data_IF_738711165641
#
_entry.id   IF_738711165641
#
_cell.length_a   1.000
_cell.length_b   1.000
_cell.length_c   1.000
_cell.angle_alpha   90.00
_cell.angle_beta   90.00
_cell.angle_gamma   90.00
#
_symmetry.space_group_name_H-M   'P 1'
#
loop_
_entity.id
_entity.type
_entity.pdbx_description
1 polymer ?
#
# COMPACT_ATOMS: atom_id res chain seq x y z
N UNK A 1 -11.52 -31.80 53.32
CA UNK A 1 -11.21 -31.82 52.10
C UNK A 1 -11.81 -31.07 50.73
N UNK A 2 -11.08 -30.26 50.17
CA UNK A 2 -11.94 -29.51 49.39
C UNK A 2 -12.43 -29.63 47.80
N UNK A 3 -13.34 -30.36 47.56
CA UNK A 3 -14.02 -31.01 46.43
C UNK A 3 -13.11 -29.58 45.15
N UNK A 4 -12.38 -30.28 44.73
CA UNK A 4 -11.66 -29.94 43.20
C UNK A 4 -13.16 -30.10 41.95
N UNK A 5 -14.10 -28.96 42.13
CA UNK A 5 -14.82 -28.68 40.84
C UNK A 5 -14.29 -28.80 39.32
N UNK A 6 -14.50 -30.11 38.85
CA UNK A 6 -14.15 -30.54 37.74
C UNK A 6 -14.39 -29.21 36.35
N UNK A 7 -14.93 -27.99 37.00
CA UNK A 7 -15.47 -26.78 36.22
C UNK A 7 -14.23 -25.72 36.42
N UNK A 8 -13.68 -25.88 37.36
CA UNK A 8 -12.37 -24.89 37.70
C UNK A 8 -11.27 -25.57 36.62
N UNK A 9 -10.79 -26.62 36.86
CA UNK A 9 -10.25 -27.00 35.44
C UNK A 9 -10.15 -26.83 34.04
N UNK A 10 -11.21 -27.01 33.65
CA UNK A 10 -11.71 -26.40 32.65
C UNK A 10 -11.94 -25.06 31.74
N UNK A 11 -11.97 -24.16 32.96
CA UNK A 11 -11.55 -22.71 32.70
C UNK A 11 -10.32 -22.23 32.82
N UNK A 12 -9.69 -23.01 33.38
CA UNK A 12 -7.90 -22.52 33.10
C UNK A 12 -7.51 -23.20 32.45
N UNK A 13 -8.16 -24.52 31.57
CA UNK A 13 -7.65 -24.51 30.32
C UNK A 13 -8.27 -24.11 28.81
N UNK A 14 -8.94 -23.59 29.17
CA UNK A 14 -9.40 -22.35 28.42
C UNK A 14 -9.28 -20.81 28.44
N UNK A 15 -8.16 -20.76 29.19
CA UNK A 15 -7.62 -19.40 29.32
C UNK A 15 -6.11 -19.43 29.04
N UNK A 16 -5.52 -20.50 28.14
CA UNK A 16 -4.27 -20.35 27.72
C UNK A 16 -4.19 -20.86 25.94
N UNK A 17 -5.15 -19.55 25.46
CA UNK A 17 -5.21 -19.76 23.95
C UNK A 17 -5.46 -18.24 23.66
N UNK A 18 -4.49 -17.61 24.02
CA UNK A 18 -4.22 -16.03 23.20
C UNK A 18 -3.37 -16.43 22.39
N UNK A 19 -3.53 -16.62 21.30
CA UNK A 19 -3.05 -17.17 20.46
C UNK A 19 -2.06 -16.50 19.52
N UNK A 20 -1.44 -15.28 20.03
CA UNK A 20 -0.21 -14.59 19.51
C UNK A 20 0.08 -15.47 18.11
N UNK A 21 0.24 -14.72 17.51
CA UNK A 21 0.28 -15.17 15.90
C UNK A 21 2.04 -15.56 16.39
N UNK A 22 2.41 -16.54 15.84
CA UNK A 22 3.84 -16.76 15.71
C UNK A 22 4.60 -15.93 14.63
N UNK A 23 6.15 -14.99 15.14
CA UNK A 23 6.93 -14.48 14.37
C UNK A 23 7.15 -14.76 12.48
N UNK A 24 7.30 -15.85 12.50
CA UNK A 24 7.24 -16.24 10.69
C UNK A 24 5.55 -16.59 10.24
N UNK A 25 4.42 -16.59 10.96
CA UNK A 25 3.17 -16.31 10.62
C UNK A 25 2.62 -14.81 10.15
N UNK A 26 3.31 -14.37 11.07
CA UNK A 26 3.29 -12.83 10.50
C UNK A 26 4.10 -12.63 9.02
N UNK A 27 5.15 -13.03 9.57
CA UNK A 27 6.16 -12.82 7.94
C UNK A 27 5.20 -12.85 7.12
N UNK A 28 5.53 -14.36 6.74
CA UNK A 28 4.35 -14.68 5.53
C UNK A 28 3.05 -14.09 5.01
N UNK A 29 2.36 -13.41 6.28
CA UNK A 29 0.93 -12.73 5.61
C UNK A 29 1.62 -11.48 5.19
N UNK A 30 2.63 -10.73 5.51
CA UNK A 30 3.53 -9.71 4.86
C UNK A 30 3.94 -9.85 3.89
N UNK A 31 4.53 -10.85 3.06
CA UNK A 31 4.90 -11.60 2.17
C UNK A 31 3.76 -11.57 1.19
N UNK A 32 2.29 -12.11 1.73
CA UNK A 32 1.83 -12.05 0.50
C UNK A 32 0.98 -11.15 0.31
N UNK A 33 0.87 -10.06 1.14
CA UNK A 33 0.17 -8.75 0.61
C UNK A 33 1.31 -7.41 -0.07
N UNK A 34 2.43 -7.73 0.07
CA UNK A 34 3.44 -7.45 -0.54
C UNK A 34 3.37 -7.55 -1.77
N UNK A 35 3.41 -8.78 -2.34
CA UNK A 35 3.27 -9.04 -3.46
C UNK A 35 1.96 -8.89 -4.22
N UNK A 36 1.07 -8.73 -3.68
CA UNK A 36 -0.13 -7.79 -3.79
C UNK A 36 -0.43 -6.61 -4.05
N UNK A 37 0.82 -5.55 -3.37
CA UNK A 37 1.17 -4.57 -3.92
C UNK A 37 2.28 -4.08 -4.53
N UNK A 38 2.87 -5.07 -5.03
CA UNK A 38 3.74 -4.99 -6.17
C UNK A 38 2.82 -5.24 -7.41
N UNK A 39 2.02 -6.90 -7.72
CA UNK A 39 0.86 -6.79 -8.26
C UNK A 39 -0.09 -5.45 -9.03
N UNK A 40 -0.27 -4.75 -8.06
CA UNK A 40 -1.14 -3.07 -7.88
C UNK A 40 -0.02 -2.02 -8.60
N UNK A 41 0.90 -1.98 -8.37
CA UNK A 41 2.18 -1.11 -8.90
C UNK A 41 2.08 -1.22 -10.08
N UNK A 42 2.67 -2.57 -10.32
CA UNK A 42 2.39 -2.87 -11.77
C UNK A 42 1.55 -2.78 -12.59
N UNK A 43 0.37 -2.48 -12.10
CA UNK A 43 -0.96 -2.45 -13.06
C UNK A 43 -1.02 -0.62 -12.92
N UNK A 44 -0.87 -0.01 -11.84
CA UNK A 44 -0.93 1.22 -11.53
C UNK A 44 0.16 2.14 -12.70
N UNK A 45 1.61 1.25 -13.07
CA UNK A 45 2.90 1.89 -13.98
C UNK A 45 2.27 1.53 -15.25
N UNK A 46 1.51 0.83 -15.71
CA UNK A 46 0.76 0.59 -17.01
C UNK A 46 -0.25 1.68 -17.61
N UNK A 47 -1.22 1.87 -16.36
CA UNK A 47 -1.98 3.02 -16.01
C UNK A 47 -1.46 4.63 -16.60
N UNK A 48 -0.34 4.74 -15.67
CA UNK A 48 0.63 5.79 -15.58
C UNK A 48 1.04 5.96 -17.02
N UNK A 49 1.75 5.18 -17.73
CA UNK A 49 2.16 5.11 -18.65
C UNK A 49 1.70 5.74 -20.06
N UNK A 50 0.12 4.99 -20.13
CA UNK A 50 -1.19 5.66 -21.02
C UNK A 50 -1.73 6.96 -20.20
N UNK A 51 -1.52 7.60 -19.53
CA UNK A 51 -1.60 8.87 -18.58
C UNK A 51 -0.15 9.43 -19.95
N UNK A 52 0.89 9.37 -19.30
CA UNK A 52 2.30 10.11 -20.03
C UNK A 52 1.78 10.18 -21.26
N UNK A 53 1.47 8.78 -22.52
CA UNK A 53 1.20 9.25 -23.28
C UNK A 53 -0.38 9.78 -24.36
N UNK A 54 -0.72 10.14 -23.18
CA UNK A 54 -2.10 11.09 -23.16
C UNK A 54 -1.67 12.35 -23.16
N UNK A 55 -0.74 12.62 -22.16
CA UNK A 55 -0.53 14.39 -21.80
C UNK A 55 0.51 14.85 -22.72
N UNK A 56 1.29 13.78 -23.01
CA UNK A 56 2.28 14.04 -24.18
C UNK A 56 1.67 14.65 -25.81
N UNK A 57 0.58 13.79 -26.22
CA UNK A 57 -0.31 14.14 -27.49
C UNK A 57 -0.70 15.86 -27.29
N UNK A 58 -1.39 15.73 -25.53
CA UNK A 58 -2.10 16.92 -25.57
C UNK A 58 -1.59 17.97 -25.09
N UNK A 59 -0.01 18.29 -25.00
CA UNK A 59 0.99 19.43 -24.35
C UNK A 59 1.07 19.79 -23.25
N UNK A 60 0.09 18.55 -21.95
CA UNK A 60 -0.04 18.44 -21.16
C UNK A 60 1.02 18.47 -19.96
N UNK A 61 1.54 19.49 -18.72
CA UNK A 61 2.35 19.21 -18.18
C UNK A 61 2.01 17.67 -17.18
N UNK A 62 3.88 17.20 -16.89
CA UNK A 62 3.56 15.59 -16.24
C UNK A 62 3.43 15.84 -14.88
N UNK A 63 3.97 17.03 -13.90
CA UNK A 63 3.43 17.22 -12.79
C UNK A 63 1.95 18.15 -12.64
N UNK A 64 1.39 17.67 -11.85
CA UNK A 64 -0.34 18.67 -11.77
C UNK A 64 -0.65 18.47 -10.15
N UNK A 65 -0.59 19.22 -9.28
CA UNK A 65 -0.11 19.27 -8.15
C UNK A 65 -1.46 19.19 -7.93
N UNK A 66 -2.48 20.01 -8.19
CA UNK A 66 -3.52 19.19 -7.59
C UNK A 66 -4.55 18.47 -8.00
N UNK A 67 -4.16 17.23 -8.99
CA UNK A 67 -4.51 16.12 -9.18
C UNK A 67 -4.16 15.15 -8.08
N UNK A 68 -2.70 15.52 -7.73
CA UNK A 68 -1.78 15.05 -6.71
C UNK A 68 -2.48 14.80 -5.47
N UNK A 69 -2.94 16.24 -4.98
CA UNK A 69 -3.29 16.52 -3.48
C UNK A 69 -4.71 15.90 -3.06
N UNK A 70 -5.31 15.96 -4.62
CA UNK A 70 -6.89 15.52 -4.50
C UNK A 70 -6.67 13.55 -4.10
N UNK A 71 -5.76 13.37 -4.56
CA UNK A 71 -5.32 11.60 -4.89
C UNK A 71 -4.82 11.58 -2.88
N UNK A 72 -3.78 11.97 -2.56
CA UNK A 72 -3.57 12.01 -0.92
C UNK A 72 -4.91 12.57 -0.13
N UNK A 73 -5.72 13.35 -0.40
CA UNK A 73 -6.60 13.85 0.42
C UNK A 73 -7.89 12.21 0.46
N UNK A 74 -8.06 11.41 -0.73
CA UNK A 74 -9.14 10.73 -1.11
C UNK A 74 -8.16 9.72 -0.15
N UNK A 75 -6.69 8.94 -0.59
CA UNK A 75 -5.68 7.90 0.38
C UNK A 75 -6.39 8.53 1.96
N UNK A 76 -6.13 9.51 2.60
CA UNK A 76 -6.10 9.91 3.99
C UNK A 76 -7.73 9.78 4.42
N UNK A 77 -8.48 10.05 3.29
CA UNK A 77 -9.86 9.68 4.18
C UNK A 77 -10.27 8.37 3.90
N UNK A 78 -9.40 6.96 3.35
CA UNK A 78 -9.54 5.93 2.83
C UNK A 78 -8.95 4.96 4.35
N UNK A 79 -8.22 5.72 5.28
CA UNK A 79 -7.78 5.08 5.98
C UNK A 79 -8.46 5.20 7.20
N UNK A 80 -8.94 3.71 7.26
CA UNK A 80 -9.83 3.42 9.01
C UNK A 80 -8.91 3.55 10.27
N UNK A 81 -8.23 3.39 10.34
CA UNK A 81 -6.81 3.75 11.69
C UNK A 81 -6.13 4.70 11.45
N UNK A 82 -6.82 5.66 12.15
CA UNK A 82 -5.73 7.08 12.30
C UNK A 82 -4.72 6.80 12.53
N UNK A 83 -3.81 5.85 13.17
CA UNK A 83 -2.39 5.91 13.19
C UNK A 83 -1.99 5.62 12.39
N UNK A 84 -2.39 4.83 11.44
CA UNK A 84 -1.48 4.43 9.91
C UNK A 84 -2.08 5.40 9.09
N UNK A 85 -2.62 6.50 9.08
CA UNK A 85 -2.92 7.70 7.74
C UNK A 85 -1.51 8.11 7.71
N UNK A 86 -0.96 8.66 8.39
CA UNK A 86 -0.02 9.29 7.68
C UNK A 86 1.05 8.39 7.12
N UNK A 87 1.60 7.18 7.94
CA UNK A 87 2.39 6.26 7.28
C UNK A 87 1.92 6.16 5.83
N UNK A 88 0.39 6.42 5.48
CA UNK A 88 -0.17 5.61 4.09
C UNK A 88 -0.11 6.86 3.31
N UNK A 89 -0.10 7.82 3.59
CA UNK A 89 -0.68 8.93 3.10
C UNK A 89 1.15 9.34 2.20
N UNK A 90 2.16 9.35 3.33
CA UNK A 90 3.49 9.46 2.68
C UNK A 90 3.85 8.76 1.52
N UNK A 91 3.42 7.27 2.07
CA UNK A 91 3.27 5.92 1.59
C UNK A 91 3.42 6.16 -0.55
N UNK A 92 1.88 7.06 -0.63
CA UNK A 92 1.50 7.26 -1.68
C UNK A 92 2.14 8.22 -2.35
N UNK A 93 3.22 9.45 -1.89
CA UNK A 93 3.45 10.64 -2.18
C UNK A 93 4.44 10.15 -3.08
N UNK A 94 5.00 9.16 -2.43
CA UNK A 94 6.50 8.32 -2.85
C UNK A 94 6.18 7.97 -3.75
N UNK A 95 5.31 7.09 -3.88
CA UNK A 95 4.54 6.42 -5.49
C UNK A 95 4.64 7.28 -6.48
N UNK A 96 3.88 8.52 -5.77
CA UNK A 96 3.69 9.25 -7.16
C UNK A 96 4.82 10.15 -7.34
N UNK A 97 5.95 10.51 -7.35
CA UNK A 97 7.42 10.95 -7.33
C UNK A 97 7.88 10.07 -7.76
N UNK A 98 7.86 8.41 -7.44
CA UNK A 98 8.67 7.55 -8.31
C UNK A 98 8.16 7.37 -9.70
N UNK A 99 6.57 7.32 -9.78
CA UNK A 99 5.81 7.59 -10.81
C UNK A 99 6.42 8.93 -12.06
N UNK A 100 6.67 9.98 -11.41
CA UNK A 100 6.69 10.88 -12.29
C UNK A 100 8.77 10.37 -12.55
N UNK A 101 9.04 10.54 -11.90
CA UNK A 101 10.70 10.17 -12.76
C UNK A 101 11.12 9.21 -13.52
N UNK A 102 10.05 8.05 -13.49
CA UNK A 102 9.79 7.30 -14.40
C UNK A 102 9.30 7.94 -15.84
N UNK A 103 8.35 8.98 -15.70
CA UNK A 103 7.81 9.05 -17.14
C UNK A 103 8.43 9.86 -17.47
N UNK A 104 9.35 10.77 -16.83
CA UNK A 104 10.37 11.85 -17.34
C UNK A 104 11.40 11.30 -17.73
N UNK A 105 12.09 9.96 -17.36
CA UNK A 105 13.34 8.74 -18.09
C UNK A 105 12.74 8.60 -19.18
N UNK A 106 11.53 8.22 -19.66
CA UNK A 106 10.79 7.45 -20.68
C UNK A 106 10.64 8.65 -21.91
N UNK A 107 10.30 10.13 -21.63
CA UNK A 107 10.32 11.24 -22.36
C UNK A 107 11.80 11.09 -23.00
N UNK A 108 13.03 11.19 -21.66
CA UNK A 108 14.19 11.47 -22.27
C UNK A 108 14.64 10.41 -23.69
N UNK A 109 14.36 9.63 -23.23
CA UNK A 109 14.91 7.90 -23.85
C UNK A 109 14.08 8.31 -25.52
N UNK A 110 12.82 8.53 -25.79
CA UNK A 110 11.94 8.68 -26.74
C UNK A 110 12.59 10.01 -27.96
N UNK A 111 13.15 10.88 -27.16
CA UNK A 111 13.74 11.78 -27.83
C UNK A 111 15.10 11.88 -28.56
N UNK A 112 15.65 10.46 -27.69
CA UNK A 112 17.22 10.37 -28.37
C UNK A 112 17.32 9.02 -29.42
N UNK A 113 16.01 8.73 -29.81
CA UNK A 113 15.75 7.47 -30.75
C UNK A 113 15.06 7.69 -31.62
N UNK A 114 14.77 9.19 -31.94
CA UNK A 114 14.08 10.27 -33.23
C UNK A 114 15.09 10.89 -33.25
#
# INVERSE_FOLDING_TARGET
>A
MRLFCPQVIFVIMKRKKEVSMDLNEIRQQIDTVDNEIVALLEERMKLVTRVSAYKQRTGKAIYDPEREQALLDKVGASVLNPEYKEAIVASFADIMKRSRIYQASKLEKSRYLE
#
